data_IF_430757922361
#
_entry.id   IF_430757922361
#
_cell.length_a   1.000
_cell.length_b   1.000
_cell.length_c   1.000
_cell.angle_alpha   90.00
_cell.angle_beta   90.00
_cell.angle_gamma   90.00
#
_symmetry.space_group_name_H-M   'P 1'
#
loop_
_entity.id
_entity.type
_entity.pdbx_description
1 polymer ?
#
# COMPACT_ATOMS: atom_id res chain seq x y z
N UNK A 1 -6.74 35.96 1.06
CA UNK A 1 -5.83 37.06 1.44
C UNK A 1 -4.94 36.70 3.05
N UNK A 2 -5.82 35.97 3.96
CA UNK A 2 -5.33 35.30 5.13
C UNK A 2 -4.25 34.61 4.73
N UNK A 3 -3.94 33.48 3.96
CA UNK A 3 -2.91 32.46 3.46
C UNK A 3 -1.42 33.13 3.35
N UNK A 4 -1.40 34.92 2.94
CA UNK A 4 0.10 35.40 2.68
C UNK A 4 0.38 35.94 4.27
N UNK A 5 -0.17 35.90 5.14
CA UNK A 5 0.32 36.42 6.35
C UNK A 5 0.91 35.93 6.93
N UNK A 6 0.59 34.16 7.17
CA UNK A 6 1.15 33.43 8.21
C UNK A 6 2.64 33.23 7.32
N UNK A 7 3.13 33.83 6.22
CA UNK A 7 4.21 33.69 5.89
C UNK A 7 5.61 34.59 6.56
N UNK A 8 4.94 35.67 6.67
CA UNK A 8 5.62 36.92 7.10
C UNK A 8 6.17 37.13 8.81
N UNK A 9 5.45 36.16 9.73
CA UNK A 9 5.27 35.87 10.93
C UNK A 9 6.64 34.80 11.30
N UNK A 10 7.96 34.77 11.83
CA UNK A 10 8.72 33.50 11.80
C UNK A 10 7.95 32.44 12.56
N UNK A 11 7.24 31.77 11.84
CA UNK A 11 6.87 30.49 12.16
C UNK A 11 7.71 29.13 12.35
N UNK A 12 8.04 28.70 13.51
CA UNK A 12 8.92 27.51 13.79
C UNK A 12 8.63 26.56 12.81
N UNK A 13 9.95 26.07 12.35
CA UNK A 13 9.98 25.13 11.26
C UNK A 13 8.67 24.29 11.16
N UNK A 14 8.66 23.37 12.67
CA UNK A 14 7.16 22.46 13.36
C UNK A 14 5.64 22.86 12.47
N UNK A 15 5.20 24.51 12.23
CA UNK A 15 4.41 25.19 12.10
C UNK A 15 4.05 24.76 10.66
N UNK A 16 5.37 24.96 10.08
CA UNK A 16 4.98 24.68 8.01
C UNK A 16 5.06 23.21 7.59
N UNK A 17 5.65 22.54 9.05
CA UNK A 17 4.92 20.75 8.38
C UNK A 17 3.47 20.18 8.54
N UNK A 18 3.41 20.68 9.78
CA UNK A 18 2.01 20.24 10.12
C UNK A 18 0.30 21.27 9.70
N UNK A 19 1.34 22.10 8.61
CA UNK A 19 0.30 23.04 7.69
C UNK A 19 -0.90 21.73 6.52
N UNK A 20 -1.55 21.27 6.59
CA UNK A 20 -2.29 20.57 6.09
C UNK A 20 -2.72 21.83 4.62
N UNK A 21 -2.39 21.21 3.62
CA UNK A 21 -2.84 21.25 2.18
C UNK A 21 -3.74 20.29 1.61
N UNK A 22 -3.92 20.71 0.02
CA UNK A 22 -4.98 19.79 -0.41
C UNK A 22 -3.78 18.93 -1.61
N UNK A 23 -3.42 19.06 -1.60
CA UNK A 23 -2.11 18.39 -2.42
C UNK A 23 -1.12 17.24 -1.21
N UNK A 24 -1.35 17.25 -0.60
CA UNK A 24 -0.82 16.50 0.34
C UNK A 24 -1.06 14.91 0.12
N UNK A 25 0.17 14.05 0.40
CA UNK A 25 -0.29 12.47 0.16
C UNK A 25 -0.69 12.20 1.52
N UNK A 26 -1.69 11.60 1.70
CA UNK A 26 -2.08 10.89 2.99
C UNK A 26 -2.46 9.58 2.81
N UNK A 27 -1.84 8.89 4.13
CA UNK A 27 -2.24 7.26 4.09
C UNK A 27 -3.40 7.02 4.41
N UNK A 28 -4.14 6.50 3.59
CA UNK A 28 -6.01 6.13 3.66
C UNK A 28 -6.07 4.72 4.75
N UNK A 29 -5.57 3.55 3.90
CA UNK A 29 -5.79 2.72 5.26
C UNK A 29 -3.96 2.08 5.41
N UNK A 30 -3.85 1.20 6.34
CA UNK A 30 -2.56 0.25 6.52
C UNK A 30 -2.70 -0.39 7.27
N UNK A 31 -2.24 -1.73 7.01
CA UNK A 31 -2.63 -3.22 7.32
C UNK A 31 -1.57 -4.28 7.36
N UNK A 32 -1.44 -5.43 7.77
CA UNK A 32 -0.34 -6.00 7.77
C UNK A 32 -0.89 -7.68 8.25
N UNK A 33 -0.80 -8.28 7.41
CA UNK A 33 -1.06 -10.20 7.52
C UNK A 33 -0.13 -9.85 9.29
N UNK A 34 -0.60 -11.46 9.78
CA UNK A 34 -0.05 -11.71 10.91
C UNK A 34 1.73 -12.33 10.77
N UNK A 35 2.43 -12.20 11.43
CA UNK A 35 3.60 -12.57 11.39
C UNK A 35 3.66 -14.03 11.78
N UNK A 36 4.15 -14.99 11.24
CA UNK A 36 4.43 -16.22 11.37
C UNK A 36 5.93 -16.49 11.43
N UNK A 37 6.62 -17.49 12.52
CA UNK A 37 7.56 -18.29 12.31
C UNK A 37 7.66 -18.87 10.74
N UNK A 38 9.33 -18.91 10.27
CA UNK A 38 9.38 -19.46 8.67
C UNK A 38 9.58 -21.11 9.19
N UNK A 39 9.01 -21.86 8.18
CA UNK A 39 8.72 -23.33 8.38
C UNK A 39 8.35 -24.26 9.31
N UNK A 40 7.73 -23.16 10.61
CA UNK A 40 7.60 -24.27 11.61
C UNK A 40 6.38 -23.03 12.18
N UNK A 41 5.90 -21.84 11.34
CA UNK A 41 4.58 -21.28 12.27
C UNK A 41 3.57 -21.63 10.90
N UNK A 42 2.43 -20.72 11.67
CA UNK A 42 0.75 -20.83 10.72
C UNK A 42 0.93 -20.64 9.01
N UNK A 43 1.63 -20.31 8.63
CA UNK A 43 2.40 -19.93 7.07
C UNK A 43 3.12 -20.65 6.26
N UNK A 44 3.62 -21.79 7.24
CA UNK A 44 4.71 -22.86 6.29
C UNK A 44 4.00 -23.43 5.20
N UNK A 45 2.64 -23.78 5.33
CA UNK A 45 2.07 -24.57 4.10
C UNK A 45 1.25 -23.50 2.67
N UNK A 46 1.07 -22.39 3.57
CA UNK A 46 0.98 -21.47 2.06
C UNK A 46 2.28 -20.63 1.39
N UNK A 47 1.48 -20.48 0.20
CA UNK A 47 2.75 -19.92 -0.81
C UNK A 47 2.80 -18.48 -0.96
N UNK A 48 3.85 -17.80 -1.04
CA UNK A 48 3.94 -16.38 -1.09
C UNK A 48 2.58 -15.37 -2.03
N UNK A 49 2.41 -16.60 -2.53
CA UNK A 49 0.73 -15.49 -3.84
C UNK A 49 -0.27 -16.20 -3.01
N UNK A 50 -0.62 -17.01 -2.34
CA UNK A 50 -1.82 -17.08 -1.08
C UNK A 50 -2.24 -15.96 -0.21
N UNK A 51 -0.90 -15.91 0.11
CA UNK A 51 -0.39 -14.99 1.11
C UNK A 51 -0.88 -13.31 0.71
N UNK A 52 0.04 -13.09 -0.66
CA UNK A 52 -0.97 -11.67 -1.22
C UNK A 52 -2.46 -11.85 -1.41
N UNK A 53 -2.80 -12.57 -1.98
CA UNK A 53 -4.13 -12.66 -1.81
C UNK A 53 -5.11 -12.42 -0.93
N UNK A 54 -4.64 -13.47 0.29
CA UNK A 54 -5.45 -13.44 1.05
C UNK A 54 -5.54 -12.32 1.75
N UNK A 55 -3.85 -11.05 1.84
CA UNK A 55 -3.93 -9.83 2.10
C UNK A 55 -4.70 -8.93 1.34
N UNK A 56 -4.68 -8.65 0.27
CA UNK A 56 -5.67 -8.03 -0.71
C UNK A 56 -7.25 -8.30 -0.51
N UNK A 57 -7.92 -9.19 -0.37
CA UNK A 57 -9.43 -9.60 -0.20
C UNK A 57 -9.28 -8.97 1.43
N UNK A 58 -8.39 -8.90 2.35
CA UNK A 58 -8.34 -8.49 3.69
C UNK A 58 -8.65 -7.26 3.49
N UNK A 59 -7.78 -5.98 2.14
CA UNK A 59 -7.26 -5.14 2.40
C UNK A 59 -8.53 -3.96 1.79
N UNK A 60 -9.25 -5.06 0.66
CA UNK A 60 -10.25 -4.17 -0.12
C UNK A 60 -11.07 -5.10 0.49
N UNK A 61 -11.78 -5.79 1.55
CA UNK A 61 -12.73 -5.47 2.91
C UNK A 61 -12.71 -4.47 3.53
N UNK A 62 -12.12 -3.89 3.67
CA UNK A 62 -11.86 -2.77 5.26
C UNK A 62 -11.40 -1.31 4.86
N UNK A 63 -10.74 -1.60 3.29
CA UNK A 63 -10.41 0.22 3.14
C UNK A 63 -11.75 1.10 2.37
N UNK A 64 -12.86 0.33 2.63
CA UNK A 64 -13.85 1.16 2.00
C UNK A 64 -13.78 1.94 0.91
N UNK A 65 -12.83 2.13 0.24
CA UNK A 65 -12.84 2.32 -1.45
C UNK A 65 -12.96 1.37 -2.38
N UNK A 66 -13.10 1.77 -3.47
CA UNK A 66 -13.74 1.11 -4.89
C UNK A 66 -12.15 0.57 -5.60
N UNK A 67 -11.94 -0.40 -5.48
CA UNK A 67 -10.53 -1.34 -5.85
C UNK A 67 -10.81 -0.63 -7.59
N UNK A 68 -11.46 -0.06 -8.13
CA UNK A 68 -11.45 0.21 -9.73
C UNK A 68 -10.69 1.49 -9.29
N UNK A 69 -10.89 2.41 -8.19
CA UNK A 69 -10.03 3.60 -8.10
C UNK A 69 -9.06 3.44 -8.23
N UNK A 70 -8.12 2.78 -7.79
CA UNK A 70 -6.64 2.64 -7.71
C UNK A 70 -5.95 2.62 -9.18
N UNK A 71 -4.74 3.21 -9.52
CA UNK A 71 -4.33 3.23 -10.82
C UNK A 71 -2.99 2.63 -10.50
N UNK A 72 -2.17 2.27 -9.29
CA UNK A 72 -1.11 1.72 -8.86
C UNK A 72 -1.10 0.91 -7.63
N UNK A 73 -0.05 -0.38 -8.15
CA UNK A 73 0.29 -1.45 -6.73
C UNK A 73 1.39 -1.68 -6.80
N UNK A 74 2.40 -1.12 -5.64
CA UNK A 74 3.53 -0.97 -5.65
C UNK A 74 3.95 -1.93 -4.46
N UNK A 75 4.89 -3.65 -5.27
CA UNK A 75 4.81 -4.54 -3.78
C UNK A 75 6.35 -4.51 -3.80
N UNK A 76 6.88 -4.71 -2.25
CA UNK A 76 7.91 -4.88 -2.07
C UNK A 76 8.57 -6.36 -1.76
N UNK A 77 8.92 -6.82 -2.55
CA UNK A 77 9.78 -8.49 -2.06
C UNK A 77 10.97 -8.50 -2.99
N UNK A 78 11.64 -9.47 -2.10
CA UNK A 78 13.28 -9.69 -2.22
C UNK A 78 13.42 -11.10 -2.88
N UNK A 79 12.84 -12.45 -2.49
CA UNK A 79 13.09 -13.70 -2.70
C UNK A 79 12.53 -14.44 -3.57
N UNK A 80 11.24 -14.00 -4.23
CA UNK A 80 10.41 -15.15 -5.15
C UNK A 80 10.99 -14.52 -6.91
N UNK A 81 11.34 -15.97 -7.26
CA UNK A 81 12.17 -16.06 -8.74
C UNK A 81 11.21 -14.93 -9.42
N UNK A 82 10.13 -15.08 -9.81
CA UNK A 82 8.98 -14.47 -10.64
C UNK A 82 8.11 -13.54 -10.09
N UNK A 83 9.04 -12.76 -9.07
CA UNK A 83 7.87 -11.71 -8.18
C UNK A 83 6.63 -10.58 -9.12
N UNK A 84 7.44 -10.26 -9.88
CA UNK A 84 6.45 -9.16 -10.99
C UNK A 84 4.88 -9.75 -11.45
N UNK A 85 5.29 -11.14 -11.94
CA UNK A 85 4.09 -12.13 -12.37
C UNK A 85 3.12 -12.31 -10.72
N UNK A 86 3.73 -12.81 -9.70
CA UNK A 86 3.00 -13.21 -8.56
C UNK A 86 2.52 -12.05 -8.27
N UNK A 87 3.01 -10.80 -8.01
CA UNK A 87 2.28 -9.39 -7.61
C UNK A 87 0.80 -9.41 -8.58
N UNK A 88 1.53 -9.17 -9.68
CA UNK A 88 0.13 -9.10 -10.56
C UNK A 88 -0.96 -9.83 -10.59
N UNK A 89 -0.77 -11.50 -10.68
CA UNK A 89 -1.77 -11.95 -10.25
C UNK A 89 -3.02 -12.50 -9.29
N UNK A 90 -1.25 -12.51 -7.80
CA UNK A 90 -2.41 -12.25 -6.97
C UNK A 90 -3.22 -10.69 -6.95
N UNK A 91 -3.03 -9.68 -7.41
CA UNK A 91 -3.97 -8.53 -7.76
C UNK A 91 -5.45 -8.90 -8.21
N UNK A 92 -4.98 -9.41 -9.56
CA UNK A 92 -6.29 -9.97 -10.34
C UNK A 92 -7.32 -10.86 -9.83
N UNK A 93 -6.43 -11.51 -8.51
CA UNK A 93 -6.96 -12.95 -8.10
C UNK A 93 -7.76 -11.73 -6.93
N UNK A 94 -7.37 -11.30 -6.58
CA UNK A 94 -8.28 -10.60 -5.24
C UNK A 94 -9.21 -9.68 -5.71
N UNK A 95 -9.72 -9.60 -7.01
CA UNK A 95 -10.30 -8.51 -7.50
C UNK A 95 -10.15 -7.01 -8.06
N UNK A 96 -8.87 -7.01 -7.96
CA UNK A 96 -8.44 -5.61 -8.92
C UNK A 96 -8.58 -5.56 -10.08
N UNK A 97 -9.05 -4.54 -11.00
CA UNK A 97 -9.66 -4.45 -12.40
C UNK A 97 -7.71 -4.72 -12.96
N UNK A 98 -7.90 -5.07 -14.59
CA UNK A 98 -6.81 -5.28 -15.53
C UNK A 98 -6.00 -3.48 -15.34
N UNK A 99 -7.15 -2.20 -15.79
CA UNK A 99 -6.36 -1.63 -15.94
C UNK A 99 -5.61 -0.97 -14.84
N UNK A 100 -5.64 -1.44 -13.54
CA UNK A 100 -4.64 -1.10 -12.60
C UNK A 100 -3.50 -1.50 -12.88
N UNK A 101 -1.79 -1.20 -12.62
CA UNK A 101 -0.80 -1.25 -13.22
C UNK A 101 -0.21 -1.47 -11.88
N UNK A 102 0.98 -2.64 -11.90
CA UNK A 102 1.56 -3.12 -10.95
C UNK A 102 2.84 -3.21 -11.17
N UNK A 103 3.87 -2.97 -9.71
CA UNK A 103 5.45 -2.87 -9.86
C UNK A 103 6.02 -3.58 -8.92
N UNK A 104 7.15 -4.30 -9.19
CA UNK A 104 7.56 -4.59 -7.99
C UNK A 104 9.14 -4.16 -7.47
N UNK A 105 9.70 -3.79 -6.13
CA UNK A 105 10.60 -3.51 -5.81
C UNK A 105 11.39 -4.26 -5.29
N UNK A 106 12.81 -4.35 -4.93
CA UNK A 106 13.53 -4.70 -4.54
C UNK A 106 14.86 -3.33 -4.22
N UNK A 107 15.30 -3.74 -2.94
CA UNK A 107 16.53 -2.42 -2.48
C UNK A 107 17.22 -3.26 -1.72
#
# INVERSE_FOLDING_TARGET
MQATLDNIVGTSGRTKLLRKNSDDIVVTFAKRTSMCKARKGGFKDMSGQELMIAFFKGAIAEMKVDPAVIEDIVFGTVLPPKAPYDARASALAAGFPETTSVQVINR
#
